data_IF_074873514271
#
_entry.id   IF_074873514271
#
_cell.length_a   1.000
_cell.length_b   1.000
_cell.length_c   1.000
_cell.angle_alpha   90.00
_cell.angle_beta   90.00
_cell.angle_gamma   90.00
#
_symmetry.space_group_name_H-M   'P 1'
#
loop_
_entity.id
_entity.type
_entity.pdbx_description
1 polymer ?
#
# COMPACT_ATOMS: atom_id res chain seq x y z
N UNK A 1 21.78 -13.81 8.75
CA UNK A 1 22.05 -13.50 9.86
C UNK A 1 21.51 -12.65 10.97
N UNK A 2 20.58 -12.04 10.68
CA UNK A 2 20.01 -10.67 11.84
C UNK A 2 20.02 -11.36 13.02
N UNK A 3 19.23 -12.43 13.16
CA UNK A 3 18.89 -12.61 15.03
C UNK A 3 20.58 -13.00 15.38
N UNK A 4 21.17 -13.97 14.56
CA UNK A 4 22.84 -14.15 14.94
C UNK A 4 23.62 -12.82 15.39
N UNK A 5 23.47 -12.18 14.42
CA UNK A 5 24.51 -10.81 14.95
C UNK A 5 24.27 -10.03 16.47
N UNK A 6 22.29 -9.80 16.21
CA UNK A 6 21.70 -9.69 17.57
C UNK A 6 22.10 -10.19 19.13
N UNK A 7 22.28 -11.45 18.80
CA UNK A 7 22.24 -12.53 19.51
C UNK A 7 23.68 -12.52 20.14
N UNK A 8 24.76 -12.66 19.61
CA UNK A 8 26.29 -13.02 19.46
C UNK A 8 27.26 -12.05 19.39
N UNK A 9 26.84 -11.13 18.75
CA UNK A 9 27.44 -9.70 18.84
C UNK A 9 27.27 -8.54 19.53
N UNK A 10 25.95 -8.09 19.45
CA UNK A 10 25.24 -6.82 20.13
C UNK A 10 24.90 -6.78 21.47
N UNK A 11 25.47 -8.04 22.17
CA UNK A 11 25.02 -7.83 23.52
C UNK A 11 24.10 -7.61 24.06
N UNK A 12 22.98 -7.92 23.48
CA UNK A 12 21.63 -7.21 24.06
C UNK A 12 21.11 -9.31 24.94
N UNK A 13 22.13 -9.70 24.94
CA UNK A 13 21.90 -11.38 25.55
C UNK A 13 22.09 -11.02 27.11
N UNK A 14 22.75 -10.26 28.03
CA UNK A 14 23.40 -9.38 28.71
C UNK A 14 22.62 -10.14 29.94
N UNK A 15 21.38 -9.18 29.56
CA UNK A 15 19.92 -8.87 30.83
C UNK A 15 18.78 -9.34 30.10
N UNK A 16 18.16 -9.23 30.65
CA UNK A 16 16.81 -10.09 30.61
C UNK A 16 16.17 -8.99 30.31
N UNK A 17 15.92 -7.98 30.98
CA UNK A 17 15.39 -6.93 30.69
C UNK A 17 15.80 -5.31 30.33
N UNK A 18 16.44 -5.19 29.48
CA UNK A 18 17.21 -4.06 29.24
C UNK A 18 16.52 -2.04 29.33
N UNK A 19 15.25 -2.19 29.48
CA UNK A 19 14.40 -0.91 29.25
C UNK A 19 13.96 -0.73 30.56
N UNK A 20 14.03 -1.86 31.84
CA UNK A 20 13.54 -1.75 33.24
C UNK A 20 13.48 -0.38 34.05
N UNK A 21 12.83 0.12 34.01
CA UNK A 21 12.92 1.56 35.09
C UNK A 21 12.75 2.82 34.16
N UNK A 22 13.25 2.42 32.71
CA UNK A 22 13.27 3.70 31.51
C UNK A 22 11.78 4.01 31.86
N UNK A 23 11.58 5.17 32.26
CA UNK A 23 10.34 6.03 32.50
C UNK A 23 9.32 6.32 31.19
N UNK A 24 10.47 6.25 29.94
CA UNK A 24 9.56 6.57 28.87
C UNK A 24 8.72 5.03 28.52
N UNK A 25 9.29 3.72 28.54
CA UNK A 25 9.08 2.61 28.49
C UNK A 25 8.33 2.26 29.05
N UNK A 26 8.30 2.16 30.76
CA UNK A 26 7.47 2.13 31.71
C UNK A 26 5.98 2.97 31.41
N UNK A 27 6.42 4.16 30.98
CA UNK A 27 4.98 5.15 30.98
C UNK A 27 4.09 4.43 29.49
N UNK A 28 5.12 4.07 28.53
CA UNK A 28 3.96 3.55 27.26
C UNK A 28 3.94 2.36 27.66
N UNK A 29 4.31 1.78 28.29
CA UNK A 29 3.58 0.27 28.47
C UNK A 29 2.45 0.48 29.85
N UNK A 30 2.12 1.51 30.11
CA UNK A 30 1.32 1.72 31.30
C UNK A 30 -0.11 2.24 30.45
N UNK A 31 0.46 2.83 29.74
CA UNK A 31 -0.58 3.40 28.60
C UNK A 31 -1.35 2.16 27.33
N UNK A 32 -0.37 1.32 27.00
CA UNK A 32 -0.82 0.23 26.24
C UNK A 32 -1.92 -0.46 26.84
N UNK A 33 -0.89 -0.92 27.80
CA UNK A 33 -1.85 -1.40 28.57
C UNK A 33 -3.56 -1.58 29.44
N UNK A 34 -3.22 0.00 29.56
CA UNK A 34 -4.66 0.75 30.11
C UNK A 34 -5.82 0.60 28.68
N UNK A 35 -5.03 0.64 27.64
CA UNK A 35 -5.92 0.79 26.07
C UNK A 35 -6.40 -0.31 26.34
N UNK A 36 -5.63 -1.24 26.17
CA UNK A 36 -6.00 -3.00 25.70
C UNK A 36 -6.90 -3.17 26.72
N UNK A 37 -6.94 -2.98 28.22
CA UNK A 37 -7.74 -3.34 28.96
C UNK A 37 -8.99 -2.96 28.82
N UNK A 38 -9.40 -1.65 28.38
CA UNK A 38 -10.50 -0.66 28.04
C UNK A 38 -11.40 -1.42 26.44
N UNK A 39 -10.27 -1.77 25.64
CA UNK A 39 -10.70 -2.40 24.69
C UNK A 39 -11.41 -4.02 24.75
N UNK A 40 -10.37 -4.40 25.86
CA UNK A 40 -10.95 -6.34 26.16
C UNK A 40 -12.17 -5.74 26.91
N UNK A 41 -12.14 -5.15 28.05
CA UNK A 41 -13.91 -5.27 28.75
C UNK A 41 -14.70 -4.43 27.45
N UNK A 42 -14.43 -3.75 26.45
CA UNK A 42 -15.35 -3.47 25.50
C UNK A 42 -16.11 -4.99 25.10
N UNK A 43 -14.94 -6.14 24.17
CA UNK A 43 -15.14 -6.81 23.68
C UNK A 43 -16.28 -7.94 24.56
N UNK A 44 -15.88 -8.15 25.89
CA UNK A 44 -17.10 -8.80 26.63
C UNK A 44 -17.89 -8.57 26.85
N UNK A 45 -17.79 -7.06 27.29
CA UNK A 45 -19.40 -6.23 27.21
C UNK A 45 -20.19 -6.69 26.08
N UNK A 46 -19.93 -6.58 24.81
CA UNK A 46 -20.01 -7.39 23.72
C UNK A 46 -20.85 -8.15 23.13
N UNK A 47 -20.58 -9.64 24.33
CA UNK A 47 -20.78 -10.91 24.20
C UNK A 47 -19.41 -11.47 23.60
N UNK A 48 -18.50 -10.65 23.87
CA UNK A 48 -16.84 -11.66 23.65
C UNK A 48 -16.47 -11.48 22.11
N UNK A 49 -15.51 -11.99 21.33
CA UNK A 49 -15.03 -11.81 20.30
C UNK A 49 -15.65 -12.37 19.24
N UNK A 50 -15.97 -14.03 19.29
CA UNK A 50 -16.75 -14.35 18.27
C UNK A 50 -18.16 -13.35 17.75
N UNK A 51 -19.42 -13.08 18.97
CA UNK A 51 -19.89 -12.12 18.72
C UNK A 51 -19.68 -11.04 17.94
N UNK A 52 -18.48 -10.05 18.33
CA UNK A 52 -17.82 -8.68 17.52
C UNK A 52 -17.11 -9.84 16.16
N UNK A 53 -17.10 -10.74 15.83
CA UNK A 53 -17.06 -10.84 14.81
C UNK A 53 -17.59 -11.55 13.79
N UNK A 54 -18.88 -12.21 13.91
CA UNK A 54 -19.98 -12.62 13.31
C UNK A 54 -20.74 -10.91 13.22
N UNK A 55 -20.84 -10.00 13.94
CA UNK A 55 -21.32 -8.60 13.85
C UNK A 55 -20.64 -7.74 12.97
N UNK A 56 -19.33 -8.36 12.51
CA UNK A 56 -18.14 -7.56 11.98
C UNK A 56 -17.74 -6.28 12.53
N UNK A 57 -18.18 -6.16 13.75
CA UNK A 57 -17.47 -4.99 14.39
C UNK A 57 -15.69 -4.77 14.57
N UNK A 58 -15.24 -5.85 14.70
CA UNK A 58 -13.87 -5.63 14.88
C UNK A 58 -13.43 -5.26 13.15
N UNK A 59 -13.95 -6.35 12.15
CA UNK A 59 -13.70 -5.54 10.83
C UNK A 59 -13.08 -4.18 10.63
N UNK A 60 -14.56 -3.99 11.23
CA UNK A 60 -15.26 -2.29 10.75
C UNK A 60 -14.05 -1.56 11.67
N UNK A 61 -13.88 -1.52 13.14
CA UNK A 61 -12.89 -1.17 13.73
C UNK A 61 -11.45 -1.12 13.12
N UNK A 62 -10.93 -2.08 12.90
CA UNK A 62 -9.68 -2.29 12.04
C UNK A 62 -9.79 -1.40 10.41
N UNK A 63 -10.84 -1.46 10.05
CA UNK A 63 -10.81 -0.83 8.55
C UNK A 63 -10.74 0.74 8.71
N UNK A 64 -10.94 1.30 10.25
CA UNK A 64 -11.20 2.65 10.39
C UNK A 64 -9.03 2.95 10.55
N UNK A 65 -8.78 1.59 11.55
CA UNK A 65 -7.51 2.55 11.50
C UNK A 65 -6.73 2.52 10.28
N UNK A 66 -7.56 1.36 9.41
CA UNK A 66 -6.33 1.33 8.35
C UNK A 66 -6.24 2.22 6.80
N UNK A 67 -8.10 2.91 7.66
CA UNK A 67 -8.24 4.02 6.47
C UNK A 67 -7.09 5.27 6.72
N UNK A 68 -7.32 5.65 8.16
CA UNK A 68 -6.27 6.43 8.63
C UNK A 68 -4.40 6.50 8.66
N UNK A 69 -4.42 5.04 8.54
CA UNK A 69 -3.14 4.73 8.15
C UNK A 69 -2.54 5.39 6.53
N UNK A 70 -3.68 4.31 5.98
CA UNK A 70 -3.61 5.08 4.68
C UNK A 70 -3.44 6.66 3.94
N UNK A 71 -4.45 7.17 4.69
CA UNK A 71 -4.24 8.42 4.71
C UNK A 71 -2.71 9.70 5.00
N UNK A 72 -2.43 8.88 6.00
CA UNK A 72 -0.94 9.18 6.33
C UNK A 72 -0.21 8.88 5.51
N UNK A 73 0.44 7.75 4.84
CA UNK A 73 0.86 7.36 3.84
C UNK A 73 0.64 8.07 2.54
N UNK A 74 -0.69 8.49 2.34
CA UNK A 74 -0.59 8.75 0.83
C UNK A 74 -0.67 10.46 0.96
N UNK A 75 -0.71 11.22 2.25
CA UNK A 75 -0.60 12.09 2.18
C UNK A 75 0.76 12.62 2.21
N UNK A 76 1.84 11.69 2.90
CA UNK A 76 3.10 11.55 3.02
C UNK A 76 3.59 11.79 4.62
N UNK A 77 2.41 12.18 5.65
CA UNK A 77 3.26 12.37 7.03
C UNK A 77 3.43 11.08 7.20
N UNK A 78 3.11 9.89 6.68
CA UNK A 78 4.03 8.82 7.00
C UNK A 78 4.55 7.70 5.71
N UNK A 79 5.99 8.31 5.86
CA UNK A 79 7.40 7.94 4.48
C UNK A 79 7.69 6.56 4.79
N UNK A 80 7.48 6.25 3.42
CA UNK A 80 8.13 4.55 3.43
C UNK A 80 9.39 4.73 2.16
N UNK A 81 10.61 4.28 3.05
CA UNK A 81 11.55 5.00 2.05
C UNK A 81 11.94 3.91 1.46
N UNK A 82 12.27 4.34 0.22
CA UNK A 82 12.44 3.82 -1.35
C UNK A 82 10.88 3.35 -1.98
N UNK A 83 9.97 3.34 -0.94
CA UNK A 83 8.75 3.96 -1.94
C UNK A 83 7.86 4.90 -2.51
N UNK A 84 7.72 5.77 -1.58
CA UNK A 84 7.03 7.03 -1.06
C UNK A 84 8.51 8.12 -0.76
N UNK A 85 8.79 7.96 0.10
CA UNK A 85 9.85 8.76 -0.12
C UNK A 85 11.41 8.19 -0.74
N UNK A 86 11.85 8.94 -1.52
CA UNK A 86 13.14 9.08 -1.71
C UNK A 86 13.51 7.49 -3.22
N UNK A 87 12.19 7.24 -3.43
CA UNK A 87 11.97 6.22 -4.78
C UNK A 87 12.95 6.23 -5.68
N UNK A 88 13.78 4.83 -5.73
CA UNK A 88 14.46 4.55 -6.98
C UNK A 88 13.95 4.73 -7.81
N UNK A 89 14.94 4.52 -9.20
CA UNK A 89 14.16 4.44 -10.72
C UNK A 89 14.51 3.28 -11.26
N UNK A 90 15.04 2.52 -10.91
CA UNK A 90 16.05 1.58 -11.47
C UNK A 90 15.38 0.03 -10.93
N UNK A 91 14.82 0.13 -9.42
CA UNK A 91 14.18 -1.17 -8.87
C UNK A 91 13.26 -1.97 -9.01
N UNK A 92 13.13 -2.69 -10.27
CA UNK A 92 12.50 -3.68 -10.93
C UNK A 92 12.47 -4.97 -9.91
N UNK A 93 11.52 -5.38 -8.98
CA UNK A 93 11.62 -6.44 -7.98
C UNK A 93 11.46 -7.35 -8.66
N UNK A 94 12.71 -8.63 -8.77
CA UNK A 94 11.81 -9.78 -9.17
C UNK A 94 10.82 -10.15 -8.34
N UNK A 95 9.73 -10.26 -9.21
CA UNK A 95 8.39 -10.75 -8.65
C UNK A 95 8.36 -12.20 -8.46
N UNK A 96 8.86 -13.06 -7.25
CA UNK A 96 8.77 -14.33 -7.21
C UNK A 96 7.15 -14.82 -7.31
N UNK A 97 6.36 -15.06 -7.99
CA UNK A 97 4.79 -15.54 -8.19
C UNK A 97 5.31 -17.02 -7.83
N UNK A 98 4.63 -17.96 -7.20
CA UNK A 98 4.15 -19.51 -7.68
C UNK A 98 3.59 -19.27 -8.48
N UNK A 99 3.84 -20.67 -9.38
CA UNK A 99 3.19 -20.60 -10.34
C UNK A 99 2.10 -21.52 -10.30
N UNK A 100 0.58 -21.48 -10.21
CA UNK A 100 -0.34 -21.82 -9.59
C UNK A 100 -0.95 -22.61 -10.66
N UNK A 101 -1.03 -22.30 -11.62
CA UNK A 101 -1.16 -23.26 -13.25
C UNK A 101 -0.18 -24.70 -12.79
N UNK A 102 0.87 -24.68 -12.25
CA UNK A 102 1.54 -26.24 -12.09
C UNK A 102 1.30 -26.95 -10.82
N UNK A 103 0.43 -26.05 -10.00
CA UNK A 103 -0.21 -26.73 -8.69
C UNK A 103 -1.26 -26.79 -9.17
N UNK A 104 -1.89 -26.50 -9.21
CA UNK A 104 -3.12 -26.94 -10.46
C UNK A 104 -3.07 -28.79 -10.93
N UNK A 105 -2.38 -28.19 -12.10
CA UNK A 105 -1.90 -29.58 -12.88
C UNK A 105 -1.96 -30.63 -11.98
N UNK A 106 -0.93 -30.41 -10.91
CA UNK A 106 -0.52 -31.70 -10.22
C UNK A 106 -1.70 -32.29 -9.26
N UNK A 107 -2.53 -31.25 -8.72
CA UNK A 107 -3.95 -31.69 -7.71
C UNK A 107 -4.37 -32.71 -9.03
N UNK A 108 -4.88 -32.08 -10.01
CA UNK A 108 -5.90 -32.53 -11.12
C UNK A 108 -5.40 -33.93 -11.26
N UNK A 109 -3.99 -34.37 -11.85
CA UNK A 109 -3.07 -35.54 -11.62
C UNK A 109 -3.58 -36.63 -10.77
N UNK A 110 -3.29 -36.01 -8.98
CA UNK A 110 -3.62 -36.66 -8.08
C UNK A 110 -4.87 -37.20 -8.31
N UNK A 111 -6.02 -36.35 -8.33
CA UNK A 111 -7.33 -36.40 -8.17
C UNK A 111 -7.72 -37.45 -9.27
N UNK A 112 -6.77 -37.43 -10.36
CA UNK A 112 -7.33 -38.59 -11.29
C UNK A 112 -6.72 -39.90 -11.14
N UNK A 113 -5.16 -39.95 -10.75
CA UNK A 113 -4.81 -41.19 -10.45
C UNK A 113 -5.06 -41.81 -9.27
N UNK A 114 -5.93 -40.96 -7.88
CA UNK A 114 -6.39 -41.62 -6.56
C UNK A 114 -6.71 -43.03 -6.54
N UNK A 115 -7.89 -43.12 -7.28
CA UNK A 115 -8.77 -44.56 -7.94
C UNK A 115 -10.27 -44.05 -7.17
N UNK A 116 -10.45 -44.94 -6.17
CA UNK A 116 -12.09 -44.79 -5.45
C UNK A 116 -11.87 -43.34 -4.58
N UNK A 117 -13.05 -42.62 -4.47
CA UNK A 117 -12.75 -41.34 -3.88
C UNK A 117 -12.79 -41.26 -2.14
N UNK A 118 -12.62 -40.14 -1.96
CA UNK A 118 -12.11 -40.62 -0.79
C UNK A 118 -13.30 -40.73 0.50
N UNK A 119 -13.10 -41.24 1.42
CA UNK A 119 -14.61 -41.13 2.42
C UNK A 119 -14.52 -39.62 3.07
N UNK A 120 -15.35 -38.99 2.97
CA UNK A 120 -15.62 -37.64 3.37
C UNK A 120 -16.90 -37.72 4.72
N UNK A 121 -16.58 -37.29 5.76
CA UNK A 121 -17.59 -37.22 7.26
C UNK A 121 -16.84 -37.47 8.26
N UNK A 122 -17.46 -37.06 9.31
CA UNK A 122 -17.79 -37.64 10.71
C UNK A 122 -16.68 -35.81 11.28
N UNK A 123 -17.59 -36.01 12.99
CA UNK A 123 -16.47 -34.65 13.40
C UNK A 123 -15.36 -35.05 14.28
N UNK A 124 -14.66 -33.51 14.29
CA UNK A 124 -13.50 -33.27 15.03
C UNK A 124 -12.06 -33.96 14.44
N UNK A 125 -10.65 -34.18 15.45
CA UNK A 125 -9.73 -33.73 14.39
C UNK A 125 -9.35 -35.51 14.28
N UNK A 126 -9.83 -36.21 14.50
CA UNK A 126 -9.93 -37.97 14.44
C UNK A 126 -10.19 -37.72 12.53
N UNK A 127 -11.48 -37.57 12.33
CA UNK A 127 -12.36 -37.76 11.11
C UNK A 127 -11.36 -36.90 10.21
N UNK A 128 -10.62 -35.88 10.39
CA UNK A 128 -9.93 -34.93 9.16
C UNK A 128 -8.53 -35.92 8.51
N UNK A 129 -7.96 -36.51 10.02
CA UNK A 129 -7.03 -37.65 9.77
C UNK A 129 -7.41 -38.80 9.11
N UNK A 130 -8.35 -39.29 9.39
CA UNK A 130 -9.06 -40.50 8.43
C UNK A 130 -9.15 -40.05 6.76
N UNK A 131 -9.90 -38.50 6.57
CA UNK A 131 -10.15 -37.98 5.28
C UNK A 131 -8.92 -38.28 4.94
N UNK A 132 -7.62 -37.48 5.04
CA UNK A 132 -6.50 -37.06 4.62
C UNK A 132 -5.61 -38.94 4.12
N UNK A 133 -5.80 -39.52 5.18
CA UNK A 133 -5.04 -40.71 4.96
C UNK A 133 -6.26 -41.96 3.73
N UNK A 134 -7.23 -41.36 3.48
CA UNK A 134 -8.14 -41.72 2.48
C UNK A 134 -7.86 -40.88 1.27
N UNK A 135 -7.26 -40.29 1.06
CA UNK A 135 -6.84 -39.44 0.14
C UNK A 135 -7.39 -38.47 -0.37
N UNK A 136 -9.02 -38.18 1.04
CA UNK A 136 -9.12 -36.69 0.57
C UNK A 136 -7.72 -35.48 0.29
N UNK A 137 -8.17 -34.23 -0.43
CA UNK A 137 -7.65 -33.19 -0.89
C UNK A 137 -8.34 -32.18 0.55
N UNK A 138 -7.82 -31.29 0.93
CA UNK A 138 -7.80 -30.08 1.45
C UNK A 138 -9.54 -29.78 1.06
N UNK A 139 -9.24 -29.20 -0.01
CA UNK A 139 -10.68 -28.22 -0.45
C UNK A 139 -11.67 -29.76 -0.56
N UNK A 140 -11.83 -30.75 -0.80
CA UNK A 140 -12.65 -31.77 -0.27
C UNK A 140 -13.31 -31.75 0.81
N UNK A 141 -12.32 -32.03 1.79
CA UNK A 141 -12.63 -31.56 3.66
C UNK A 141 -13.46 -30.13 3.50
N UNK A 142 -12.81 -29.52 3.29
CA UNK A 142 -13.41 -28.33 3.75
C UNK A 142 -14.52 -28.20 2.98
N UNK A 143 -14.89 -28.59 1.66
CA UNK A 143 -16.50 -28.52 1.16
C UNK A 143 -17.71 -29.37 2.02
N UNK A 144 -16.99 -30.05 2.38
CA UNK A 144 -17.62 -31.20 3.50
C UNK A 144 -18.26 -30.70 4.48
N UNK A 145 -16.99 -29.82 5.07
CA UNK A 145 -16.96 -29.05 6.44
C UNK A 145 -18.10 -28.15 6.31
N UNK A 146 -18.23 -27.41 5.06
CA UNK A 146 -18.78 -26.13 4.79
C UNK A 146 -20.83 -25.82 5.29
N UNK A 147 -20.85 -27.45 5.38
CA UNK A 147 -22.17 -27.46 5.05
C UNK A 147 -22.80 -27.54 6.85
N UNK A 148 -21.63 -27.01 7.79
CA UNK A 148 -21.75 -27.10 9.54
C UNK A 148 -21.82 -25.79 9.78
N UNK A 149 -21.12 -24.95 9.64
CA UNK A 149 -20.92 -23.32 10.23
C UNK A 149 -21.64 -22.33 9.95
N UNK A 150 -22.53 -22.51 11.36
CA UNK A 150 -23.77 -21.45 11.07
C UNK A 150 -22.71 -19.70 11.51
N UNK A 151 -21.99 -19.76 11.83
CA UNK A 151 -21.37 -18.55 11.92
C UNK A 151 -19.91 -18.19 10.59
N UNK A 152 -20.89 -17.37 9.97
CA UNK A 152 -20.00 -16.69 8.70
C UNK A 152 -19.45 -15.44 8.80
N UNK A 153 -18.23 -14.57 8.50
CA UNK A 153 -16.99 -13.52 9.13
C UNK A 153 -16.52 -12.75 7.45
N UNK A 154 -16.49 -11.95 7.24
CA UNK A 154 -15.67 -11.76 6.05
C UNK A 154 -14.01 -11.69 6.32
N UNK A 155 -13.17 -12.14 6.15
CA UNK A 155 -11.88 -12.27 6.38
C UNK A 155 -10.92 -11.02 6.30
N UNK A 156 -10.34 -10.54 7.28
CA UNK A 156 -9.40 -9.94 7.25
C UNK A 156 -7.94 -10.13 5.88
N UNK A 157 -8.07 -8.80 4.95
CA UNK A 157 -7.13 -8.66 3.79
C UNK A 157 -5.73 -8.44 4.57
N UNK A 158 -4.92 -9.23 4.47
CA UNK A 158 -3.21 -8.58 4.38
C UNK A 158 -2.98 -7.67 3.52
N UNK A 159 -3.08 -6.32 3.55
CA UNK A 159 -2.22 -5.78 2.52
C UNK A 159 -1.41 -4.50 3.16
N UNK A 160 0.08 -4.54 2.51
CA UNK A 160 0.91 -4.14 2.42
C UNK A 160 1.23 -2.62 2.54
N UNK A 161 1.33 -2.14 2.99
CA UNK A 161 1.26 -0.11 3.50
C UNK A 161 1.87 0.03 1.86
N UNK A 162 2.75 -0.39 1.41
CA UNK A 162 3.65 0.20 0.01
C UNK A 162 2.57 0.01 -1.06
N UNK A 163 1.99 -1.30 -1.89
CA UNK A 163 1.66 -1.90 -2.00
C UNK A 163 0.25 -0.96 -3.03
N UNK A 164 -0.25 -0.06 -2.91
CA UNK A 164 -0.37 0.88 -3.63
C UNK A 164 0.30 1.65 -4.72
N UNK A 165 1.39 1.98 -4.17
CA UNK A 165 2.46 2.62 -4.88
C UNK A 165 2.63 1.84 -5.91
N UNK A 166 3.50 0.14 -5.24
CA UNK A 166 3.87 -1.16 -6.00
C UNK A 166 3.21 -1.51 -7.38
N UNK A 167 1.85 -1.17 -6.83
CA UNK A 167 1.08 -1.73 -8.29
C UNK A 167 0.65 -0.47 -9.27
N UNK A 168 1.18 1.06 -8.85
CA UNK A 168 1.36 2.12 -9.80
C UNK A 168 2.76 1.70 -10.56
N UNK A 169 3.94 1.74 -10.11
CA UNK A 169 4.64 1.43 -10.41
C UNK A 169 5.12 0.30 -11.36
N UNK A 170 4.54 -0.70 -11.05
CA UNK A 170 4.28 -2.56 -11.42
C UNK A 170 3.41 -2.10 -13.24
N UNK A 171 2.98 -0.85 -13.06
CA UNK A 171 2.28 -0.38 -14.53
C UNK A 171 3.44 0.20 -15.21
N UNK A 172 2.63 0.43 -16.38
CA UNK A 172 4.35 0.81 -17.76
C UNK A 172 4.93 2.13 -17.47
N UNK A 173 6.21 2.41 -17.35
CA UNK A 173 7.14 3.67 -17.01
C UNK A 173 6.14 4.53 -17.90
N UNK A 174 6.05 5.75 -17.15
CA UNK A 174 5.37 6.88 -17.95
C UNK A 174 6.16 8.15 -18.10
N UNK A 175 6.19 8.65 -18.87
CA UNK A 175 7.15 10.09 -18.84
C UNK A 175 6.03 10.99 -19.16
N UNK A 176 6.66 12.34 -17.86
CA UNK A 176 5.98 13.37 -18.39
C UNK A 176 6.85 14.56 -18.55
N UNK A 177 6.80 15.69 -19.03
CA UNK A 177 7.25 16.85 -19.07
C UNK A 177 7.13 17.75 -17.46
N UNK A 178 8.21 18.25 -16.77
CA UNK A 178 8.22 18.80 -15.93
C UNK A 178 8.64 20.08 -16.19
N UNK A 179 8.02 21.01 -16.61
CA UNK A 179 8.05 22.37 -17.31
C UNK A 179 8.90 23.57 -16.25
N UNK A 180 9.90 23.75 -16.48
CA UNK A 180 10.99 24.47 -15.11
C UNK A 180 10.11 26.48 -15.70
N UNK A 181 9.57 27.37 -14.68
CA UNK A 181 9.39 28.95 -14.63
C UNK A 181 10.97 29.91 -14.19
N UNK A 182 10.93 30.39 -14.29
CA UNK A 182 12.34 31.16 -14.21
C UNK A 182 13.83 30.27 -13.76
N UNK A 183 14.02 31.17 -12.22
CA UNK A 183 15.61 30.61 -12.50
C UNK A 183 15.13 29.45 -11.43
N UNK A 184 16.38 28.94 -11.53
CA UNK A 184 17.10 27.59 -10.77
C UNK A 184 16.55 28.05 -9.12
N UNK A 185 16.98 28.61 -8.37
CA UNK A 185 16.92 29.09 -6.87
C UNK A 185 15.36 29.26 -6.54
N UNK A 186 14.42 29.10 -7.74
CA UNK A 186 13.20 29.49 -7.52
C UNK A 186 12.02 28.29 -7.91
N UNK A 187 12.77 27.03 -8.51
CA UNK A 187 12.20 25.93 -8.91
C UNK A 187 12.76 24.63 -8.45
N UNK A 188 14.41 24.97 -7.96
CA UNK A 188 14.84 23.95 -7.80
C UNK A 188 14.07 22.49 -6.45
N UNK A 189 13.94 23.11 -5.42
CA UNK A 189 13.50 22.67 -4.24
C UNK A 189 12.23 21.67 -4.74
N UNK A 190 11.09 22.61 -5.37
CA UNK A 190 9.64 21.86 -5.78
C UNK A 190 9.94 21.10 -7.13
N UNK A 191 10.87 21.43 -8.01
CA UNK A 191 10.65 20.38 -9.39
C UNK A 191 11.76 19.05 -8.58
N UNK A 192 12.56 18.77 -7.15
CA UNK A 192 13.04 17.79 -6.64
C UNK A 192 11.43 17.21 -5.82
N UNK A 193 10.70 17.85 -5.61
CA UNK A 193 9.62 17.25 -4.40
C UNK A 193 8.63 16.76 -5.96
N UNK A 194 8.32 17.60 -7.16
CA UNK A 194 7.42 16.93 -7.68
C UNK A 194 8.57 15.64 -8.36
N UNK A 195 9.72 15.59 -8.76
CA UNK A 195 10.24 14.44 -9.36
C UNK A 195 9.71 13.18 -8.36
N UNK A 196 10.10 13.60 -6.95
CA UNK A 196 9.81 12.08 -6.05
C UNK A 196 8.62 12.16 -6.02
N UNK A 197 7.44 12.43 -6.02
CA UNK A 197 6.16 12.21 -5.92
C UNK A 197 5.56 11.44 -7.03
N UNK A 198 6.57 11.95 -7.95
CA UNK A 198 5.90 11.84 -9.54
C UNK A 198 6.40 9.63 -9.29
N UNK A 199 7.73 9.89 -9.47
CA UNK A 199 8.50 8.48 -9.42
C UNK A 199 8.08 7.36 -8.37
N UNK A 200 7.24 7.91 -7.36
CA UNK A 200 6.98 6.83 -6.26
C UNK A 200 5.53 6.26 -6.95
N UNK A 201 5.03 6.89 -8.18
CA UNK A 201 3.93 5.99 -9.28
C UNK A 201 4.42 5.61 -10.02
N UNK A 202 5.88 5.66 -10.27
CA UNK A 202 6.36 5.02 -11.76
C UNK A 202 6.46 5.90 -12.86
N UNK A 203 6.79 7.26 -12.73
CA UNK A 203 6.49 8.30 -13.74
C UNK A 203 8.04 8.98 -13.34
N UNK A 204 8.04 9.40 -14.77
CA UNK A 204 9.99 9.79 -14.89
C UNK A 204 9.33 11.37 -15.67
N UNK A 205 9.48 12.21 -14.35
CA UNK A 205 9.32 13.84 -14.78
C UNK A 205 11.06 13.83 -15.32
N UNK A 206 10.79 14.36 -16.94
CA UNK A 206 12.11 14.93 -17.86
C UNK A 206 11.92 16.84 -17.54
N UNK A 207 13.00 17.11 -17.28
CA UNK A 207 13.05 18.41 -16.76
C UNK A 207 13.17 19.06 -17.89
N UNK A 208 12.19 20.03 -18.55
CA UNK A 208 12.15 21.08 -19.38
C UNK A 208 12.34 22.32 -19.28
N UNK A 209 13.35 23.38 -19.20
CA UNK A 209 13.13 25.03 -19.75
C UNK A 209 11.63 25.23 -20.38
N UNK A 210 11.10 26.51 -19.85
CA UNK A 210 9.64 27.22 -20.66
C UNK A 210 9.95 27.26 -21.71
N UNK A 211 11.12 27.78 -22.19
CA UNK A 211 11.12 28.50 -22.97
C UNK A 211 11.58 27.11 -24.44
N UNK A 212 11.86 26.14 -23.86
CA UNK A 212 12.40 25.27 -25.06
C UNK A 212 11.23 23.84 -25.11
N UNK A 213 9.98 24.07 -23.91
CA UNK A 213 8.67 23.33 -23.75
C UNK A 213 7.98 23.13 -25.23
N UNK A 214 8.35 22.75 -26.02
CA UNK A 214 6.72 22.07 -27.23
C UNK A 214 5.63 21.66 -26.55
N UNK A 215 4.76 22.57 -26.86
CA UNK A 215 3.18 22.28 -26.03
C UNK A 215 2.39 21.35 -27.26
N UNK A 216 3.21 21.40 -28.36
CA UNK A 216 2.56 20.04 -29.11
C UNK A 216 3.09 19.04 -28.81
N UNK A 217 3.37 18.23 -28.04
CA UNK A 217 3.74 17.12 -27.75
C UNK A 217 3.20 16.21 -27.02
N UNK A 218 3.06 15.01 -27.48
CA UNK A 218 1.80 13.58 -27.44
C UNK A 218 1.70 13.79 -25.75
N UNK A 219 2.20 14.53 -25.15
CA UNK A 219 1.68 14.47 -23.36
C UNK A 219 0.66 15.00 -22.68
N UNK A 220 -0.57 13.92 -22.46
CA UNK A 220 -1.77 15.36 -21.61
C UNK A 220 -1.65 16.02 -20.66
N UNK A 221 -0.80 15.11 -20.25
CA UNK A 221 -0.19 16.00 -18.49
C UNK A 221 1.09 16.58 -18.53
N UNK A 222 1.15 17.98 -17.70
CA UNK A 222 2.05 18.57 -17.78
C UNK A 222 2.52 19.22 -16.50
N UNK A 223 3.69 19.24 -15.82
CA UNK A 223 3.53 19.78 -14.62
C UNK A 223 4.59 20.81 -14.62
N UNK A 224 3.92 22.52 -13.78
CA UNK A 224 4.60 23.38 -13.72
C UNK A 224 5.38 23.26 -12.37
N UNK A 225 6.65 23.91 -12.73
CA UNK A 225 7.28 24.16 -11.30
C UNK A 225 8.10 25.79 -11.28
N UNK A 226 7.58 26.74 -10.69
CA UNK A 226 7.97 27.66 -10.55
C UNK A 226 7.79 28.91 -9.20
N UNK A 227 7.37 30.10 -8.87
CA UNK A 227 7.25 31.17 -8.26
C UNK A 227 6.22 31.09 -8.58
N UNK A 228 5.34 31.64 -7.48
CA UNK A 228 4.09 31.45 -7.50
C UNK A 228 3.55 32.75 -8.50
N UNK A 229 3.57 33.76 -8.68
CA UNK A 229 3.48 34.80 -9.56
C UNK A 229 3.68 34.25 -11.15
N UNK A 230 4.22 33.70 -11.47
CA UNK A 230 5.07 32.59 -13.21
C UNK A 230 3.81 32.13 -13.20
N UNK A 231 2.93 31.07 -12.92
CA UNK A 231 2.19 30.19 -13.15
C UNK A 231 0.70 30.92 -13.60
N UNK A 232 0.58 32.58 -13.43
CA UNK A 232 -0.81 32.61 -13.93
C UNK A 232 -0.63 32.53 -15.31
N UNK A 233 0.61 33.53 -15.71
CA UNK A 233 1.21 33.76 -17.35
C UNK A 233 1.09 32.34 -17.83
N UNK A 234 1.91 31.29 -17.30
CA UNK A 234 2.50 30.36 -18.04
C UNK A 234 0.88 29.51 -18.07
N UNK A 235 -0.17 29.60 -17.09
CA UNK A 235 -1.32 28.47 -17.48
C UNK A 235 -2.02 29.64 -18.51
N UNK A 236 -2.23 30.64 -19.02
CA UNK A 236 -2.59 31.57 -20.32
C UNK A 236 -2.05 31.28 -21.65
N UNK A 237 -0.76 31.23 -21.96
CA UNK A 237 -0.04 30.08 -22.81
C UNK A 237 -0.45 28.78 -23.28
N UNK A 238 -0.54 28.10 -22.25
CA UNK A 238 -1.36 26.89 -22.66
C UNK A 238 -2.29 26.29 -22.56
N UNK A 239 -3.42 27.23 -22.08
CA UNK A 239 -5.01 27.06 -22.32
C UNK A 239 -4.91 26.76 -23.65
N UNK A 240 -3.93 27.00 -24.64
CA UNK A 240 -4.50 27.15 -26.71
C UNK A 240 -4.51 25.26 -26.27
N UNK A 241 -3.52 24.96 -25.83
CA UNK A 241 -2.91 23.52 -25.94
C UNK A 241 -3.74 22.59 -25.25
N UNK A 242 -4.81 21.51 -25.43
CA UNK A 242 -5.58 20.85 -24.93
C UNK A 242 -4.84 19.99 -23.52
N UNK A 243 -4.05 20.32 -22.95
CA UNK A 243 -2.90 19.11 -22.27
C UNK A 243 -3.82 20.23 -20.56
N UNK A 244 -3.72 19.06 -19.59
CA UNK A 244 -3.76 19.10 -17.95
C UNK A 244 -2.99 19.23 -17.35
N UNK A 245 -3.41 20.92 -16.98
CA UNK A 245 -1.81 21.09 -16.19
C UNK A 245 -1.74 21.08 -14.65
N UNK A 246 -1.31 20.55 -14.23
CA UNK A 246 -0.66 20.49 -12.88
C UNK A 246 0.46 20.99 -12.24
N UNK A 247 -0.12 21.86 -10.85
CA UNK A 247 0.84 23.27 -10.33
C UNK A 247 1.44 22.85 -9.08
N UNK A 248 2.87 23.01 -9.14
CA UNK A 248 3.82 21.95 -7.84
C UNK A 248 3.64 23.71 -6.89
N UNK A 249 2.36 24.02 -6.53
CA UNK A 249 1.81 24.98 -5.22
C UNK A 249 0.70 24.36 -4.58
N UNK A 250 0.62 25.01 -2.97
CA UNK A 250 -0.42 24.72 -2.25
C UNK A 250 -1.57 25.63 -2.73
N UNK A 251 -1.16 26.67 -3.07
CA UNK A 251 -1.89 27.80 -3.74
C UNK A 251 -3.29 27.17 -4.50
N UNK A 252 -4.65 26.64 -4.39
CA UNK A 252 -5.42 26.74 -5.83
C UNK A 252 -5.91 27.93 -7.03
N UNK A 253 -6.07 27.30 -7.72
CA UNK A 253 -6.19 27.96 -9.01
C UNK A 253 -7.02 27.22 -9.96
N UNK A 254 -8.80 27.98 -10.19
CA UNK A 254 -9.53 27.68 -11.28
C UNK A 254 -9.10 26.39 -12.28
N UNK A 255 -8.27 27.44 -13.07
CA UNK A 255 -7.74 26.63 -14.15
C UNK A 255 -6.31 25.63 -14.06
N UNK A 256 -6.61 25.36 -12.90
CA UNK A 256 -5.81 23.88 -13.06
C UNK A 256 -6.05 22.99 -12.28
N UNK A 257 -5.63 21.79 -13.41
CA UNK A 257 -6.32 20.40 -13.49
C UNK A 257 -6.07 19.77 -12.29
N UNK A 258 -4.76 20.16 -11.23
CA UNK A 258 -4.34 19.64 -9.79
C UNK A 258 -3.13 20.38 -9.32
N UNK A 259 -2.91 19.79 -8.06
CA UNK A 259 -2.10 20.31 -7.21
C UNK A 259 -1.13 19.24 -6.36
N UNK A 260 -0.22 20.07 -6.98
CA UNK A 260 1.72 19.09 -5.64
C UNK A 260 1.87 19.92 -4.29
N UNK A 261 1.34 19.60 -3.30
CA UNK A 261 2.34 20.15 -2.34
C UNK A 261 2.53 19.08 -1.00
N UNK A 262 3.10 19.61 0.02
CA UNK A 262 3.39 18.49 0.85
C UNK A 262 2.30 17.64 1.57
N UNK A 263 0.97 17.83 1.34
CA UNK A 263 0.43 17.16 2.42
C UNK A 263 -0.92 16.83 0.97
N UNK A 264 -0.85 16.87 -0.39
CA UNK A 264 -1.32 16.54 -1.22
C UNK A 264 -1.79 15.06 -0.78
N UNK A 265 -3.03 14.82 -1.34
CA UNK A 265 -3.22 13.08 -1.91
C UNK A 265 -2.75 12.58 -3.13
N UNK A 266 -1.20 12.10 -2.72
CA UNK A 266 -0.48 11.50 -3.85
C UNK A 266 -0.54 10.37 -4.52
N UNK A 267 -1.25 9.97 -3.13
CA UNK A 267 -2.01 8.25 -4.14
C UNK A 267 -3.09 8.34 -4.88
N UNK A 268 -3.97 9.49 -4.97
CA UNK A 268 -5.45 9.82 -5.88
C UNK A 268 -4.75 10.83 -6.79
N UNK A 269 -3.90 11.50 -7.02
CA UNK A 269 -3.12 12.47 -8.33
C UNK A 269 -2.54 11.41 -8.78
N UNK A 270 -1.40 10.24 -8.67
CA UNK A 270 -0.76 9.08 -9.24
C UNK A 270 -1.79 8.55 -10.25
N UNK A 271 -2.85 7.90 -9.10
CA UNK A 271 -3.87 6.87 -9.96
C UNK A 271 -4.51 7.55 -11.26
N UNK A 272 -4.91 9.00 -11.13
CA UNK A 272 -5.45 9.77 -12.19
C UNK A 272 -4.81 10.21 -12.98
N UNK A 273 -3.73 10.40 -13.05
CA UNK A 273 -2.44 10.56 -14.42
C UNK A 273 -2.52 9.32 -14.97
N UNK A 274 -2.27 8.28 -13.79
CA UNK A 274 -2.10 6.45 -14.86
C UNK A 274 -3.33 6.49 -15.78
N UNK A 275 -4.75 6.39 -14.68
CA UNK A 275 -5.87 6.60 -15.59
C UNK A 275 -6.26 7.35 -16.92
N UNK A 276 -6.30 8.49 -16.33
CA UNK A 276 -6.29 9.57 -18.00
C UNK A 276 -5.52 9.61 -19.31
N UNK A 277 -3.82 9.10 -18.89
CA UNK A 277 -3.21 8.87 -19.26
C UNK A 277 -2.76 7.36 -20.12
N UNK A 278 -3.97 6.61 -20.09
CA UNK A 278 -4.57 5.26 -20.67
C UNK A 278 -5.28 5.34 -21.70
#
# INVERSE_FOLDING_TARGET
>A
NTHNILAEECGLNIQDDVVQGAHLFEQQTQLLMQHAWEDFQEIERKGGIISMLHNETLQKKIHIEFQKRKSWISSGALPIVGTTHFPQVEAKPTIIQPDLSKEEKKVEEYIWSRGEGPTIGGSGVGSYLSQLHSGATRFEIDQGLFFRSEITTAPLSNRPDALPFEELRAKQEKTIPLVLLGEERQWSARAQFAQQMLLSGGIVAQRIPFEEYNPSSPHRFVVLCGADSDYAQALVQLREYKCSVILVTPKTNEDAWGFMHQQCDRLTLLKCIHTEAS
#
